data_IF_564774896600
#
_entry.id   IF_564774896600
#
_cell.length_a   1.000
_cell.length_b   1.000
_cell.length_c   1.000
_cell.angle_alpha   90.00
_cell.angle_beta   90.00
_cell.angle_gamma   90.00
#
_symmetry.space_group_name_H-M   'P 1'
#
loop_
_entity.id
_entity.type
_entity.pdbx_description
1 polymer ?
#
# COMPACT_ATOMS: atom_id res chain seq x y z
N UNK A 1 48.10 11.46 4.43
CA UNK A 1 47.87 11.89 5.13
C UNK A 1 46.38 11.07 3.88
N UNK A 2 45.92 10.05 4.58
CA UNK A 2 44.56 9.75 3.91
C UNK A 2 42.99 9.89 4.77
N UNK A 3 42.24 10.61 4.11
CA UNK A 3 41.13 10.88 4.25
C UNK A 3 40.54 9.48 5.79
N UNK A 4 40.49 10.00 6.85
CA UNK A 4 39.46 9.17 8.27
C UNK A 4 38.24 8.92 7.06
N UNK A 5 37.59 7.70 7.21
CA UNK A 5 35.91 7.71 6.92
C UNK A 5 35.48 8.01 8.25
N UNK A 6 34.27 8.79 8.22
CA UNK A 6 33.25 9.03 9.13
C UNK A 6 33.01 8.01 9.99
N UNK A 7 33.31 7.91 11.45
CA UNK A 7 33.03 6.98 12.46
C UNK A 7 31.51 7.18 12.64
N UNK A 8 31.03 6.38 12.85
CA UNK A 8 29.64 5.68 12.23
C UNK A 8 28.91 6.64 13.98
N UNK A 9 27.74 7.33 13.87
CA UNK A 9 26.87 7.99 15.13
C UNK A 9 26.54 6.98 15.72
N UNK A 10 26.25 6.86 17.43
CA UNK A 10 26.22 5.59 18.35
C UNK A 10 24.90 5.78 18.08
N UNK A 11 24.19 6.51 17.55
CA UNK A 11 22.65 6.76 17.82
C UNK A 11 21.71 5.57 16.79
N UNK A 12 22.35 5.19 16.07
CA UNK A 12 21.69 3.87 15.19
C UNK A 12 21.67 2.41 15.99
N UNK A 13 20.76 2.00 17.12
CA UNK A 13 20.61 0.84 17.58
C UNK A 13 20.73 -0.32 16.38
N UNK A 14 22.33 -0.64 16.25
CA UNK A 14 21.83 -2.32 14.57
C UNK A 14 21.14 -3.30 15.71
N UNK A 15 20.29 -3.26 15.07
CA UNK A 15 19.51 -4.20 15.43
C UNK A 15 20.32 -5.92 14.84
N UNK A 16 19.99 -6.79 15.28
CA UNK A 16 21.16 -8.30 15.34
C UNK A 16 20.08 -9.05 14.09
N UNK A 17 18.59 -8.56 14.17
CA UNK A 17 17.41 -9.73 13.81
C UNK A 17 17.87 -9.47 12.24
N UNK A 18 17.29 -8.07 11.59
CA UNK A 18 17.60 -8.19 9.90
C UNK A 18 18.58 -9.11 9.27
N UNK A 19 19.90 -8.74 9.85
CA UNK A 19 21.06 -9.83 9.24
C UNK A 19 20.98 -10.79 9.23
N UNK A 20 20.25 -11.68 10.49
CA UNK A 20 20.11 -13.12 10.91
C UNK A 20 19.31 -13.78 10.30
N UNK A 21 17.76 -13.03 9.56
CA UNK A 21 17.32 -13.29 8.97
C UNK A 21 17.81 -13.14 7.52
N UNK A 22 17.89 -12.41 7.06
CA UNK A 22 18.58 -11.94 5.46
C UNK A 22 19.49 -12.92 5.07
N UNK A 23 20.45 -13.53 6.21
CA UNK A 23 21.72 -14.21 5.84
C UNK A 23 20.67 -15.42 5.27
N UNK A 24 19.47 -16.06 5.72
CA UNK A 24 18.87 -17.42 5.35
C UNK A 24 17.98 -17.43 4.39
N UNK A 25 17.39 -16.33 3.95
CA UNK A 25 16.62 -16.22 2.92
C UNK A 25 17.38 -16.35 1.68
N UNK A 26 16.20 -16.46 0.37
CA UNK A 26 16.59 -16.67 -0.78
C UNK A 26 16.95 -15.40 -1.11
N UNK A 27 18.01 -14.99 -2.40
CA UNK A 27 17.63 -13.50 -3.15
C UNK A 27 16.40 -14.00 -4.19
N UNK A 28 15.66 -12.56 -4.14
CA UNK A 28 14.60 -12.63 -5.47
C UNK A 28 15.16 -11.91 -6.73
N UNK A 29 14.76 -11.55 -7.02
CA UNK A 29 14.53 -10.54 -8.05
C UNK A 29 15.73 -9.21 -7.72
N UNK A 30 16.03 -8.86 -8.51
CA UNK A 30 16.52 -7.25 -8.16
C UNK A 30 15.88 -5.94 -7.88
N UNK A 31 14.78 -6.23 -8.00
CA UNK A 31 13.63 -5.16 -7.46
C UNK A 31 13.07 -5.55 -6.26
N UNK A 32 13.19 -6.99 -6.07
CA UNK A 32 12.53 -7.39 -4.62
C UNK A 32 13.73 -7.38 -4.06
N UNK A 33 15.01 -7.52 -4.25
CA UNK A 33 15.83 -7.19 -3.08
C UNK A 33 16.74 -5.50 -3.20
N UNK A 34 16.39 -5.10 -3.55
CA UNK A 34 16.47 -3.50 -3.00
C UNK A 34 15.14 -3.25 -2.84
N UNK A 35 13.97 -3.63 -2.51
CA UNK A 35 13.18 -3.38 -1.86
C UNK A 35 13.51 -3.97 0.03
N UNK A 36 13.97 -5.51 -0.16
CA UNK A 36 14.08 -5.87 1.10
C UNK A 36 15.08 -5.34 1.78
N UNK A 37 16.50 -4.56 0.36
CA UNK A 37 17.47 -3.79 1.65
C UNK A 37 16.92 -2.50 2.25
N UNK A 38 16.13 -2.14 1.62
CA UNK A 38 15.22 -0.61 2.02
C UNK A 38 14.31 -0.97 3.14
N UNK A 39 13.38 -1.70 3.10
CA UNK A 39 12.32 -2.05 4.00
C UNK A 39 12.76 -2.90 5.14
N UNK A 40 13.60 -3.62 4.94
CA UNK A 40 14.24 -4.54 6.19
C UNK A 40 14.69 -3.59 6.88
N UNK A 41 16.04 -3.54 7.12
CA UNK A 41 16.52 -2.35 8.01
C UNK A 41 15.75 -1.71 8.89
N UNK A 42 14.54 -0.88 8.27
CA UNK A 42 13.79 0.04 8.64
C UNK A 42 12.58 -0.32 9.57
N UNK A 43 12.18 -1.53 9.14
CA UNK A 43 11.62 -2.00 10.18
C UNK A 43 11.72 -2.96 11.82
N UNK A 44 13.17 -3.66 11.46
CA UNK A 44 13.66 -4.14 11.75
C UNK A 44 14.00 -3.38 13.21
N UNK A 45 14.61 -1.59 13.09
CA UNK A 45 14.50 -0.77 13.84
C UNK A 45 13.16 -0.47 14.77
N UNK A 46 12.54 -0.11 13.72
CA UNK A 46 11.20 0.13 14.14
C UNK A 46 10.44 -0.65 15.16
N UNK A 47 10.34 -2.17 14.96
CA UNK A 47 9.85 -3.07 15.57
C UNK A 47 10.75 -3.09 17.32
N UNK A 48 12.49 -2.91 17.26
CA UNK A 48 12.84 -2.84 18.44
C UNK A 48 12.56 -1.87 19.14
N UNK A 49 12.40 -0.80 18.59
CA UNK A 49 12.49 0.50 19.12
C UNK A 49 10.99 0.55 19.64
N UNK A 50 10.01 -0.36 19.38
CA UNK A 50 8.34 -0.26 19.66
C UNK A 50 8.41 -0.97 21.22
N UNK A 51 9.76 -1.99 21.13
CA UNK A 51 9.71 -2.75 22.36
C UNK A 51 8.95 -4.46 21.95
N UNK A 52 9.08 -4.72 20.66
CA UNK A 52 8.11 -6.13 20.33
C UNK A 52 9.68 -7.53 20.56
N UNK A 53 8.91 -8.28 20.91
CA UNK A 53 9.58 -9.58 21.20
C UNK A 53 10.18 -9.85 20.11
N UNK A 54 11.79 -10.46 20.32
CA UNK A 54 12.57 -10.87 19.42
C UNK A 54 11.17 -12.07 18.12
N UNK A 55 10.75 -13.12 18.58
CA UNK A 55 10.38 -13.90 17.79
C UNK A 55 9.15 -12.66 17.11
N UNK A 56 8.13 -12.19 17.61
CA UNK A 56 7.42 -11.36 16.63
C UNK A 56 8.30 -10.49 15.90
N UNK A 57 9.56 -9.80 16.08
CA UNK A 57 10.57 -9.28 14.96
C UNK A 57 10.84 -10.02 14.13
N UNK A 58 11.09 -11.38 14.28
CA UNK A 58 11.32 -12.36 12.81
C UNK A 58 10.29 -12.60 12.11
N UNK A 59 9.13 -12.92 13.07
CA UNK A 59 7.86 -13.09 12.09
C UNK A 59 7.37 -11.62 11.15
N UNK A 60 7.61 -10.41 11.53
CA UNK A 60 6.80 -9.57 10.67
C UNK A 60 7.71 -9.61 9.72
N UNK A 61 9.07 -9.45 9.63
CA UNK A 61 10.72 -9.62 8.70
C UNK A 61 10.22 -10.69 7.92
N UNK A 62 9.62 -11.67 8.02
CA UNK A 62 9.77 -13.05 7.16
C UNK A 62 8.00 -12.60 6.55
N UNK A 63 6.99 -12.30 6.91
CA UNK A 63 6.16 -11.66 6.57
C UNK A 63 6.16 -10.37 5.30
N UNK A 64 7.08 -9.59 5.66
CA UNK A 64 7.47 -8.80 4.83
C UNK A 64 7.69 -8.78 3.74
N UNK A 65 9.18 -9.95 3.97
CA UNK A 65 10.05 -10.58 2.54
C UNK A 65 8.82 -11.82 1.67
N UNK A 66 7.85 -12.53 2.75
CA UNK A 66 7.95 -13.14 1.77
C UNK A 66 6.56 -12.94 0.89
N UNK A 67 5.45 -11.37 1.59
CA UNK A 67 4.09 -11.28 0.99
C UNK A 67 4.22 -9.87 0.96
N UNK A 68 4.97 -8.85 1.28
CA UNK A 68 5.15 -7.74 1.05
C UNK A 68 5.83 -6.90 0.04
N UNK A 69 7.12 -7.42 0.01
CA UNK A 69 8.50 -6.97 -0.71
C UNK A 69 8.42 -7.96 -2.11
N UNK A 70 7.80 -8.68 -2.76
CA UNK A 70 7.36 -9.31 -4.38
C UNK A 70 6.25 -8.24 -5.13
N UNK A 71 5.37 -7.70 -3.94
CA UNK A 71 4.51 -6.77 -4.73
C UNK A 71 4.83 -5.33 -5.04
N UNK A 72 5.82 -4.64 -4.41
CA UNK A 72 6.02 -3.33 -4.25
C UNK A 72 6.60 -2.80 -6.30
N UNK A 73 6.64 -4.07 -6.83
CA UNK A 73 6.98 -3.29 -7.88
C UNK A 73 8.70 -3.22 -8.61
N UNK A 74 8.75 -2.28 -9.79
CA UNK A 74 9.87 -2.14 -10.11
C UNK A 74 10.65 -0.75 -8.77
N UNK A 75 12.22 -1.28 -8.43
CA UNK A 75 12.61 -0.66 -7.77
C UNK A 75 12.87 0.98 -8.45
N UNK A 76 12.88 1.98 -7.76
CA UNK A 76 13.39 3.03 -8.24
C UNK A 76 14.47 3.52 -9.09
N UNK A 77 15.86 2.69 -8.20
CA UNK A 77 17.12 2.72 -9.01
C UNK A 77 16.93 2.11 -10.30
N UNK A 78 16.18 1.41 -10.82
CA UNK A 78 15.85 0.87 -12.03
C UNK A 78 15.06 1.60 -13.07
N UNK A 79 14.69 2.81 -12.41
CA UNK A 79 13.89 3.71 -13.26
C UNK A 79 14.25 5.09 -13.86
N UNK A 80 15.61 4.75 -14.04
CA UNK A 80 16.31 5.87 -14.85
C UNK A 80 16.27 5.90 -16.17
N UNK A 81 15.89 6.93 -16.97
CA UNK A 81 15.97 7.56 -18.34
C UNK A 81 17.28 6.21 -19.17
N UNK A 82 18.65 6.20 -18.13
CA UNK A 82 19.41 5.35 -19.35
C UNK A 82 19.15 3.97 -19.61
N UNK A 83 19.07 2.93 -18.68
CA UNK A 83 18.23 1.47 -18.74
C UNK A 83 17.60 1.31 -19.78
N UNK A 84 17.23 2.07 -20.76
CA UNK A 84 16.49 1.50 -22.13
C UNK A 84 15.10 1.14 -21.26
N UNK A 85 14.49 1.54 -20.87
CA UNK A 85 12.70 1.28 -19.98
C UNK A 85 11.79 2.23 -21.27
N UNK A 86 11.20 1.67 -21.74
CA UNK A 86 10.58 1.95 -22.66
C UNK A 86 9.71 3.47 -22.19
N UNK A 87 9.26 4.43 -23.10
CA UNK A 87 8.57 5.63 -22.53
C UNK A 87 7.22 5.20 -21.74
N UNK A 88 6.74 4.33 -22.45
CA UNK A 88 5.12 3.37 -21.76
C UNK A 88 5.72 2.71 -19.95
N UNK A 89 7.36 2.45 -20.35
CA UNK A 89 7.39 2.00 -18.51
C UNK A 89 7.70 3.12 -17.87
N UNK A 90 8.66 4.17 -18.40
CA UNK A 90 8.55 5.75 -17.43
C UNK A 90 8.00 5.97 -17.44
N UNK A 91 6.55 6.21 -18.33
CA UNK A 91 4.87 6.82 -18.13
C UNK A 91 4.38 6.12 -17.04
N UNK A 92 4.36 4.90 -16.71
CA UNK A 92 3.59 4.15 -15.94
C UNK A 92 4.72 4.04 -14.06
N UNK A 93 5.98 4.48 -14.30
CA UNK A 93 6.32 4.76 -13.30
C UNK A 93 5.78 6.58 -12.30
N UNK A 94 5.39 7.03 -13.70
CA UNK A 94 5.37 8.41 -13.12
C UNK A 94 3.74 8.14 -12.72
N UNK A 95 3.01 7.35 -12.86
CA UNK A 95 1.81 7.17 -12.49
C UNK A 95 1.51 7.02 -10.96
N UNK A 96 2.70 6.82 -10.32
CA UNK A 96 3.09 6.38 -8.73
C UNK A 96 3.86 7.78 -8.15
N UNK A 97 2.34 8.44 -7.47
CA UNK A 97 2.23 9.87 -6.54
C UNK A 97 4.00 9.88 -6.55
N UNK A 98 4.44 10.82 -7.08
CA UNK A 98 6.18 11.97 -6.90
C UNK A 98 6.01 12.84 -5.83
N UNK A 99 5.40 12.26 -4.40
CA UNK A 99 5.87 13.56 -3.65
C UNK A 99 7.61 13.86 -3.80
N UNK A 100 7.99 14.91 -4.31
CA UNK A 100 9.66 14.89 -4.17
C UNK A 100 10.12 14.29 -5.05
N UNK A 101 10.15 13.15 -5.96
CA UNK A 101 10.81 12.47 -6.32
C UNK A 101 11.22 10.98 -5.88
N UNK A 102 10.27 10.48 -4.71
CA UNK A 102 10.29 9.59 -4.16
C UNK A 102 9.37 8.30 -4.72
N UNK A 103 8.86 7.25 -5.09
CA UNK A 103 8.14 6.01 -4.88
C UNK A 103 8.03 5.99 -3.63
N UNK A 104 6.01 6.48 -3.32
CA UNK A 104 6.22 5.99 -1.60
C UNK A 104 5.21 5.13 -1.76
N UNK A 105 6.15 3.66 -2.36
CA UNK A 105 5.30 2.61 -2.22
C UNK A 105 4.68 1.59 -0.52
N UNK A 106 5.80 2.07 0.48
CA UNK A 106 6.00 1.68 1.46
C UNK A 106 5.59 3.10 2.39
N UNK A 107 4.87 3.32 3.35
CA UNK A 107 4.60 4.12 4.65
C UNK A 107 4.85 3.59 6.02
N UNK A 108 5.47 4.08 6.81
CA UNK A 108 5.05 3.73 8.06
C UNK A 108 4.90 4.40 9.00
N UNK A 109 3.85 3.86 10.06
CA UNK A 109 3.00 4.27 11.07
C UNK A 109 3.26 4.34 12.67
N UNK A 110 3.26 4.95 13.26
CA UNK A 110 2.90 4.25 14.58
C UNK A 110 1.70 4.39 15.36
N UNK A 111 1.04 3.44 16.20
CA UNK A 111 -0.08 3.47 16.42
C UNK A 111 0.10 3.38 18.49
N UNK A 112 -0.49 4.84 19.04
CA UNK A 112 -0.56 4.57 20.47
C UNK A 112 -1.48 4.63 20.93
N UNK A 113 -2.22 2.81 21.21
CA UNK A 113 -3.41 2.51 21.90
C UNK A 113 -3.45 3.47 23.41
N UNK A 114 -3.08 3.43 23.83
CA UNK A 114 -3.05 4.27 25.20
C UNK A 114 -1.82 4.58 25.82
N UNK A 115 -1.69 6.14 27.03
CA UNK A 115 -0.76 6.99 26.98
C UNK A 115 0.57 6.36 27.45
N UNK A 116 0.43 4.96 28.41
CA UNK A 116 1.26 4.30 28.92
C UNK A 116 1.80 3.28 28.01
N UNK A 117 0.99 2.51 27.18
CA UNK A 117 1.12 1.40 26.37
C UNK A 117 2.48 1.10 25.34
N UNK A 118 3.02 0.54 24.84
CA UNK A 118 3.69 0.24 23.90
C UNK A 118 3.13 0.64 22.70
N UNK A 119 3.35 1.44 22.04
CA UNK A 119 3.51 1.60 20.42
C UNK A 119 3.48 0.49 19.26
N UNK A 120 2.33 0.37 18.58
CA UNK A 120 2.67 -0.43 17.34
C UNK A 120 2.80 -0.03 16.18
N UNK A 121 3.43 -0.58 15.74
CA UNK A 121 3.90 -0.64 14.10
C UNK A 121 2.87 -1.26 13.15
N UNK A 122 2.61 -0.33 12.18
CA UNK A 122 1.50 0.10 11.02
C UNK A 122 2.63 0.05 9.80
N UNK A 123 2.05 -0.93 8.59
CA UNK A 123 2.94 -0.06 7.18
C UNK A 123 1.89 0.10 6.25
N UNK A 124 1.81 0.88 5.62
CA UNK A 124 1.01 1.15 4.73
C UNK A 124 1.76 0.57 3.17
N UNK A 125 1.13 0.03 2.22
CA UNK A 125 1.75 -0.58 1.33
C UNK A 125 1.25 -0.43 0.09
N UNK A 126 1.78 -0.11 -1.14
CA UNK A 126 0.65 0.70 -2.31
C UNK A 126 1.58 -0.56 -3.56
N UNK A 127 0.56 -1.91 -3.08
CA UNK A 127 1.34 -3.07 -3.54
C UNK A 127 1.06 -2.48 -5.59
N UNK A 128 2.12 -3.41 -6.44
CA UNK A 128 1.96 -3.05 -7.83
C UNK A 128 2.70 -4.45 -8.44
N UNK A 129 1.84 -4.66 -9.71
CA UNK A 129 2.21 -5.46 -10.69
C UNK A 129 2.70 -4.39 -12.39
N UNK A 130 3.21 -5.40 -12.33
CA UNK A 130 4.07 -5.14 -13.96
C UNK A 130 2.83 -5.28 -15.30
N UNK A 131 2.15 -5.79 -15.06
CA UNK A 131 0.94 -5.25 -16.21
C UNK A 131 -0.26 -4.07 -15.50
N UNK A 132 0.05 -3.25 -14.35
CA UNK A 132 -0.37 -2.17 -13.70
C UNK A 132 -0.57 -1.07 -15.47
N UNK A 133 -1.56 -0.34 -15.59
CA UNK A 133 -1.92 0.21 -16.43
C UNK A 133 -1.63 0.03 -17.84
N UNK A 134 -1.70 -1.47 -18.22
CA UNK A 134 -2.04 -1.89 -19.01
C UNK A 134 -3.20 -2.82 -19.66
N UNK A 135 -3.51 -3.32 -20.36
CA UNK A 135 -4.66 -3.88 -20.89
C UNK A 135 -4.96 -4.84 -19.91
N UNK A 136 -4.28 -5.77 -19.60
CA UNK A 136 -4.25 -6.91 -18.70
C UNK A 136 -4.88 -6.72 -17.00
N UNK A 137 -4.26 -4.95 -16.55
CA UNK A 137 -4.45 -4.83 -15.78
C UNK A 137 -4.53 -3.11 -15.55
N UNK A 138 -5.36 -2.99 -16.00
CA UNK A 138 -5.93 -1.06 -16.42
C UNK A 138 -5.86 -0.42 -14.95
N UNK A 139 -6.16 -1.40 -13.89
CA UNK A 139 -5.95 -0.20 -12.33
C UNK A 139 -5.31 -0.65 -11.51
N UNK A 140 -4.54 -1.60 -11.68
CA UNK A 140 -3.44 -1.97 -10.60
C UNK A 140 -4.05 -2.84 -9.44
N UNK A 141 -5.38 -3.49 -10.02
CA UNK A 141 -6.34 -4.59 -8.96
C UNK A 141 -5.38 -6.01 -9.14
N UNK A 142 -4.24 -6.57 -9.73
CA UNK A 142 -3.96 -7.94 -9.68
C UNK A 142 -3.32 -7.92 -8.34
N UNK A 143 -2.39 -6.91 -7.86
CA UNK A 143 -1.72 -6.83 -7.33
C UNK A 143 -1.82 -6.32 -6.12
N UNK A 144 -3.12 -5.85 -5.61
CA UNK A 144 -3.37 -6.15 -3.81
C UNK A 144 -4.33 -7.60 -3.62
N UNK A 145 -4.89 -8.01 -4.96
CA UNK A 145 -5.97 -9.02 -4.66
C UNK A 145 -4.52 -10.06 -4.38
N UNK A 146 -4.11 -10.47 -5.38
CA UNK A 146 -3.04 -11.62 -4.55
C UNK A 146 -1.61 -11.25 -3.52
N UNK A 147 -1.48 -9.70 -3.65
CA UNK A 147 -1.11 -9.35 -1.85
C UNK A 147 -2.14 -10.35 -0.74
N UNK A 148 -3.06 -10.32 -0.91
CA UNK A 148 -4.30 -10.64 -0.09
C UNK A 148 -4.27 -11.98 -0.53
N UNK A 149 -5.14 -12.83 -0.92
CA UNK A 149 -4.89 -13.86 -1.33
C UNK A 149 -3.60 -14.49 -0.93
N UNK A 150 -2.35 -14.25 -0.84
CA UNK A 150 -0.73 -15.01 -0.76
C UNK A 150 -1.07 -15.38 0.75
N UNK A 151 -2.19 -14.78 1.58
CA UNK A 151 -2.07 -14.62 3.14
C UNK A 151 -2.94 -15.38 3.54
N UNK A 152 -4.15 -16.08 2.86
CA UNK A 152 -5.37 -16.67 3.36
C UNK A 152 -4.83 -18.11 3.72
N UNK A 153 -3.90 -18.52 3.30
CA UNK A 153 -3.28 -19.77 3.58
C UNK A 153 -2.79 -19.99 4.89
N UNK A 154 -2.47 -18.66 5.68
CA UNK A 154 -1.47 -18.43 6.88
C UNK A 154 -2.29 -18.06 7.87
N UNK A 155 -3.57 -17.17 7.73
CA UNK A 155 -4.46 -15.89 8.24
C UNK A 155 -5.56 -16.99 8.33
N UNK A 156 -5.81 -18.06 9.32
CA UNK A 156 -7.20 -19.07 9.24
C UNK A 156 -8.37 -17.80 9.33
N UNK A 157 -8.31 -16.69 9.85
CA UNK A 157 -9.77 -15.78 10.23
C UNK A 157 -9.65 -14.84 9.54
N UNK A 158 -8.54 -15.18 8.23
CA UNK A 158 -8.93 -13.52 7.26
C UNK A 158 -9.50 -14.04 6.00
N UNK A 159 -10.90 -13.91 5.39
CA UNK A 159 -11.25 -14.15 4.51
C UNK A 159 -11.25 -12.57 3.24
N UNK A 160 -11.91 -12.70 1.77
CA UNK A 160 -11.36 -11.86 1.14
C UNK A 160 -13.06 -11.26 0.86
N UNK A 161 -13.86 -11.82 1.83
CA UNK A 161 -15.21 -11.13 1.00
C UNK A 161 -15.76 -10.01 0.93
N UNK A 162 -15.34 -9.33 1.88
CA UNK A 162 -15.05 -8.06 1.98
C UNK A 162 -14.44 -7.51 0.81
N UNK A 163 -13.43 -7.78 0.83
CA UNK A 163 -12.40 -7.25 -0.43
C UNK A 163 -13.26 -6.92 -1.88
N UNK A 164 -13.37 -8.72 -1.81
CA UNK A 164 -14.07 -9.06 -3.63
C UNK A 164 -15.21 -7.86 -3.50
N UNK A 165 -16.31 -7.76 -2.87
CA UNK A 165 -17.74 -7.19 -1.98
C UNK A 165 -16.83 -5.49 -2.64
N UNK A 166 -16.29 -5.14 -2.22
CA UNK A 166 -15.98 -3.39 -2.21
C UNK A 166 -15.31 -3.11 -3.95
N UNK A 167 -14.83 -4.43 -4.48
CA UNK A 167 -13.93 -4.33 -5.85
C UNK A 167 -15.29 -4.32 -6.71
N UNK A 168 -16.48 -5.17 -6.60
CA UNK A 168 -17.78 -5.13 -7.79
C UNK A 168 -18.40 -3.78 -7.19
N UNK A 169 -18.24 -3.18 -6.18
CA UNK A 169 -19.47 -2.32 -5.64
C UNK A 169 -19.04 -1.13 -6.38
N UNK A 170 -17.15 -0.59 -6.29
CA UNK A 170 -16.77 0.50 -6.07
C UNK A 170 -16.26 0.71 -7.92
N UNK A 171 -15.53 -0.64 -8.37
CA UNK A 171 -14.94 -0.21 -9.93
C UNK A 171 -16.42 -0.85 -10.59
N UNK A 172 -15.96 -0.60 -11.98
CA UNK A 172 -16.96 -1.25 -12.99
C UNK A 172 -16.38 -2.66 -13.12
N UNK A 173 -17.32 -3.42 -14.08
CA UNK A 173 -16.99 -4.91 -14.67
C UNK A 173 -16.22 -4.58 -15.60
N UNK A 174 -16.16 -3.51 -16.98
CA UNK A 174 -15.51 -3.25 -17.84
C UNK A 174 -14.35 -2.82 -17.31
N UNK A 175 -13.57 -3.04 -17.32
CA UNK A 175 -12.31 -2.34 -16.91
C UNK A 175 -11.33 -2.15 -18.24
N UNK A 176 -11.37 -2.88 -18.99
CA UNK A 176 -10.29 -2.11 -20.26
C UNK A 176 -10.77 -0.59 -20.72
N UNK A 177 -12.34 -0.70 -20.78
CA UNK A 177 -12.22 1.27 -20.91
C UNK A 177 -11.13 2.40 -20.24
N UNK A 178 -10.67 1.88 -19.51
CA UNK A 178 -9.14 2.52 -18.46
C UNK A 178 -8.16 2.46 -19.21
N UNK A 179 -7.97 1.75 -20.52
CA UNK A 179 -7.01 1.69 -20.83
C UNK A 179 -6.13 3.20 -21.93
N UNK A 180 -7.01 3.41 -22.66
CA UNK A 180 -7.43 4.60 -23.54
C UNK A 180 -7.74 5.82 -22.55
N UNK A 181 -8.03 6.03 -21.46
CA UNK A 181 -8.13 7.12 -20.56
C UNK A 181 -7.26 8.15 -20.47
N UNK A 182 -7.30 9.29 -21.01
CA UNK A 182 -5.81 10.13 -20.51
C UNK A 182 -6.38 10.84 -19.28
N UNK A 183 -7.48 10.84 -19.12
CA UNK A 183 -7.51 11.19 -17.41
C UNK A 183 -7.73 10.10 -16.23
N UNK A 184 -6.73 9.06 -16.87
CA UNK A 184 -5.67 8.17 -15.78
C UNK A 184 -4.50 8.66 -15.83
N UNK A 185 -4.29 9.49 -16.38
CA UNK A 185 -2.36 9.99 -16.71
C UNK A 185 -2.40 11.13 -15.65
N UNK A 186 -1.68 10.05 -14.42
CA UNK A 186 -1.48 10.71 -13.40
C UNK A 186 -2.39 10.59 -12.18
N UNK A 187 -3.33 9.64 -12.27
CA UNK A 187 -4.10 9.74 -11.28
C UNK A 187 -4.05 8.25 -9.87
N UNK A 188 -3.47 8.50 -8.96
CA UNK A 188 -2.83 7.60 -7.95
C UNK A 188 -3.99 6.29 -7.51
N UNK A 189 -3.05 5.43 -7.42
CA UNK A 189 -3.57 4.13 -6.58
C UNK A 189 -4.63 3.88 -6.60
N UNK A 190 -5.05 2.61 -7.22
CA UNK A 190 -6.65 2.69 -6.97
C UNK A 190 -7.02 1.49 -5.28
N UNK A 191 -5.64 0.92 -5.22
CA UNK A 191 -6.11 -0.16 -3.67
C UNK A 191 -4.43 0.41 -2.76
N UNK A 192 -4.74 0.87 -2.03
CA UNK A 192 -3.54 0.54 -0.70
C UNK A 192 -4.27 -0.86 0.36
N UNK A 193 -2.82 -1.35 0.99
CA UNK A 193 -3.27 -2.18 1.96
C UNK A 193 -2.46 -1.89 2.90
N UNK A 194 -3.03 -1.50 4.09
CA UNK A 194 -2.26 -1.72 5.40
C UNK A 194 -2.25 -2.60 6.16
N UNK A 195 -1.04 -2.80 7.23
CA UNK A 195 -1.23 -3.79 8.25
C UNK A 195 -0.51 -3.70 9.39
N UNK A 196 -1.27 -3.94 10.29
CA UNK A 196 -0.75 -3.60 11.69
C UNK A 196 -0.26 -4.86 12.43
N UNK A 197 0.45 -4.75 12.74
CA UNK A 197 1.20 -5.97 13.82
C UNK A 197 1.35 -6.19 15.43
N UNK A 198 0.19 -6.50 15.92
CA UNK A 198 -0.58 -7.03 17.30
C UNK A 198 0.08 -8.29 17.77
N UNK A 199 1.14 -7.85 18.37
CA UNK A 199 1.90 -9.23 18.70
C UNK A 199 2.30 -9.95 18.08
N UNK A 200 1.43 -11.15 17.75
CA UNK A 200 1.45 -12.30 16.85
C UNK A 200 0.54 -11.80 15.93
N UNK A 201 -0.34 -11.60 16.07
CA UNK A 201 -1.25 -11.25 14.55
C UNK A 201 -1.13 -10.37 13.92
N UNK A 202 -1.01 -10.62 12.65
CA UNK A 202 -1.05 -9.49 11.26
C UNK A 202 -2.54 -9.33 10.83
N UNK A 203 -3.10 -8.07 11.81
CA UNK A 203 -4.12 -7.35 11.12
C UNK A 203 -4.09 -6.48 9.22
N UNK A 204 -4.65 -7.50 7.99
CA UNK A 204 -4.43 -6.39 7.22
C UNK A 204 -5.71 -6.00 6.71
N UNK A 205 -6.06 -3.99 6.21
CA UNK A 205 -6.65 -3.66 6.39
C UNK A 205 -6.47 -2.94 4.69
N UNK A 206 -7.39 -2.71 3.86
CA UNK A 206 -7.32 -2.55 2.43
C UNK A 206 -8.26 -1.12 2.54
N UNK A 207 -7.61 0.10 1.71
CA UNK A 207 -8.24 1.37 1.51
C UNK A 207 -8.32 1.47 -0.12
N UNK A 208 -9.49 1.70 -0.22
CA UNK A 208 -9.79 1.77 -1.75
C UNK A 208 -10.12 3.07 -2.40
N UNK A 209 -9.57 3.46 -3.39
CA UNK A 209 -9.67 4.78 -4.04
C UNK A 209 -10.10 4.83 -5.51
N UNK A 210 -11.62 4.16 -5.25
CA UNK A 210 -12.24 4.27 -6.49
C UNK A 210 -11.95 5.48 -7.43
N UNK A 211 -11.92 4.97 -8.39
CA UNK A 211 -12.35 6.08 -9.87
C UNK A 211 -12.84 5.73 -11.02
N UNK A 212 -13.28 6.02 -11.44
CA UNK A 212 -14.79 6.11 -12.96
C UNK A 212 -14.60 6.88 -13.74
N UNK A 213 -14.84 6.04 -15.30
CA UNK A 213 -14.60 7.75 -16.34
C UNK A 213 -15.80 8.38 -16.42
N UNK A 214 -15.90 9.72 -16.54
CA UNK A 214 -17.15 11.00 -15.69
C UNK A 214 -17.30 11.15 -14.86
N UNK A 215 -16.67 10.24 -14.18
CA UNK A 215 -16.69 10.83 -12.18
C UNK A 215 -15.45 11.60 -12.19
N UNK A 216 -15.35 12.24 -11.63
CA UNK A 216 -13.72 13.23 -10.69
C UNK A 216 -13.29 12.46 -10.01
N UNK A 217 -12.47 12.91 -9.01
CA UNK A 217 -11.91 12.32 -8.03
C UNK A 217 -12.04 11.26 -7.31
N UNK A 218 -13.71 11.58 -7.02
CA UNK A 218 -14.05 10.64 -6.29
C UNK A 218 -15.56 10.22 -7.06
N UNK A 219 -15.94 8.94 -6.21
CA UNK A 219 -17.38 8.58 -6.53
C UNK A 219 -17.88 9.67 -6.16
N UNK A 220 -19.13 9.51 -6.37
CA UNK A 220 -20.64 9.84 -5.67
C UNK A 220 -21.17 9.35 -4.27
N UNK A 221 -21.04 9.54 -2.93
CA UNK A 221 -21.80 9.57 -2.18
C UNK A 221 -22.56 8.36 -2.03
N UNK A 222 -23.70 8.28 -2.98
CA UNK A 222 -24.82 7.06 -2.99
C UNK A 222 -24.12 5.78 -3.25
N UNK A 223 -22.94 5.88 -4.20
CA UNK A 223 -22.21 4.56 -4.40
C UNK A 223 -21.39 3.90 -3.37
N UNK A 224 -20.90 4.46 -2.61
CA UNK A 224 -20.61 4.68 -0.88
C UNK A 224 -21.69 3.97 -0.04
N UNK A 225 -22.73 4.48 -0.08
CA UNK A 225 -24.01 4.32 0.50
C UNK A 225 -24.16 2.75 0.14
N UNK A 226 -24.34 2.29 -1.46
CA UNK A 226 -25.04 1.14 -1.14
C UNK A 226 -23.81 0.39 -1.52
N UNK A 227 -22.79 0.42 -1.37
CA UNK A 227 -21.60 -0.95 -1.20
C UNK A 227 -21.65 -0.95 0.23
N UNK A 228 -21.87 0.15 1.25
CA UNK A 228 -21.69 0.02 2.37
C UNK A 228 -22.79 -0.94 2.89
N UNK A 229 -24.18 -0.36 2.47
CA UNK A 229 -25.52 -1.32 3.04
C UNK A 229 -26.07 -2.42 2.40
N UNK A 230 -24.97 -3.06 1.55
CA UNK A 230 -25.03 -3.98 0.46
C UNK A 230 -24.14 -5.23 1.28
N UNK A 231 -23.27 -4.57 1.83
CA UNK A 231 -21.97 -5.69 2.36
C UNK A 231 -22.41 -6.73 2.84
N UNK A 232 -21.80 -7.93 3.13
CA UNK A 232 -22.12 -9.15 3.51
C UNK A 232 -22.07 -9.22 5.16
N UNK A 233 -21.70 -8.19 5.32
CA UNK A 233 -21.56 -7.83 7.44
C UNK A 233 -22.68 -6.91 7.72
N UNK A 234 -23.59 -7.46 8.76
CA UNK A 234 -24.18 -6.06 9.18
C UNK A 234 -23.34 -5.30 10.39
N UNK A 235 -23.40 -4.09 9.61
CA UNK A 235 -22.52 -3.26 10.98
C UNK A 235 -23.37 -2.16 11.10
N UNK A 236 -24.29 -2.17 12.37
CA UNK A 236 -25.30 -1.55 13.19
C UNK A 236 -24.72 -0.09 13.01
N UNK A 237 -23.90 0.64 12.81
CA UNK A 237 -23.52 1.80 12.92
C UNK A 237 -23.68 2.55 11.78
N UNK A 238 -24.11 2.01 10.25
CA UNK A 238 -24.49 2.38 9.10
C UNK A 238 -25.47 3.95 9.60
N UNK A 239 -26.64 3.32 10.46
CA UNK A 239 -27.68 4.19 10.40
C UNK A 239 -27.51 5.21 11.28
N UNK A 240 -26.11 6.08 11.83
CA UNK A 240 -25.77 7.25 12.94
C UNK A 240 -25.55 7.95 12.44
N UNK A 241 -24.41 7.79 10.34
CA UNK A 241 -23.93 9.14 10.11
C UNK A 241 -25.17 9.81 9.67
N UNK A 242 -25.57 10.96 10.27
CA UNK A 242 -26.21 12.08 9.67
C UNK A 242 -25.09 12.48 8.80
N UNK A 243 -26.18 12.66 7.29
CA UNK A 243 -25.45 13.96 5.98
C UNK A 243 -25.97 14.78 6.47
N UNK A 244 -25.56 15.72 6.17
CA UNK A 244 -26.06 17.39 5.96
C UNK A 244 -26.78 17.36 4.88
N UNK A 245 -27.99 18.07 4.61
CA UNK A 245 -28.85 17.91 3.80
C UNK A 245 -28.40 18.20 2.09
N UNK A 246 -28.46 18.20 0.83
CA UNK A 246 -27.43 17.98 -0.03
C UNK A 246 -27.90 19.67 -0.16
N UNK A 247 -26.65 20.23 -0.04
CA UNK A 247 -26.70 21.86 -0.13
C UNK A 247 -26.79 22.14 -2.03
N UNK A 248 -27.77 21.98 -2.63
CA UNK A 248 -28.10 22.71 -3.99
C UNK A 248 -27.35 23.78 -4.29
N UNK A 249 -25.94 23.61 -5.19
CA UNK A 249 -25.07 24.94 -5.33
C UNK A 249 -25.79 25.77 -5.86
N UNK A 250 -26.11 26.55 -4.96
CA UNK A 250 -26.71 28.22 -5.69
C UNK A 250 -25.64 28.63 -6.75
N UNK A 251 -25.01 28.89 -7.57
CA UNK A 251 -23.91 29.39 -8.15
C UNK A 251 -24.48 30.98 -8.40
N UNK A 252 -24.56 31.82 -7.46
CA UNK A 252 -24.15 32.93 -7.47
C UNK A 252 -23.02 33.59 -8.75
N UNK A 253 -23.82 34.90 -9.24
CA UNK A 253 -22.83 35.15 -11.08
C UNK A 253 -21.38 35.68 -10.65
N UNK A 254 -20.58 35.22 -11.03
CA UNK A 254 -19.11 35.65 -10.91
C UNK A 254 -19.36 37.04 -11.54
N UNK A 255 -19.10 38.12 -10.99
CA UNK A 255 -18.70 39.62 -11.38
C UNK A 255 -17.17 39.71 -12.29
N UNK A 256 -17.30 39.71 -13.86
CA UNK A 256 -16.19 39.31 -14.57
C UNK A 256 -15.05 40.79 -14.21
#
# INVERSE_FOLDING_TARGET
>A
MAPEHPKSDPGMVATTVWPSVSKWLPPRDEHSNYWWGLAGPHLAVLLHNSGYSRSSQYEVLLFIYHHIVPRLGLAPRFASTEDGLSSVEQGRIQFLGHVDGRTERLEYSWRWPDPEGKPEIRIGVKPWCRFAGTAIDPLNLMAPTELLSSMTAQVPCFDLTLFHHFILKLYDAEKNKYVSAKELQGLPWVCATGFEFLGHDILPKVYFFPWRLGHGDTLPLEVWEEALTSAPMRVPALHTVDYPPSATPTFGPRKF
#
